data_IF_582136619862
#
_entry.id   IF_582136619862
#
_cell.length_a   1.000
_cell.length_b   1.000
_cell.length_c   1.000
_cell.angle_alpha   90.00
_cell.angle_beta   90.00
_cell.angle_gamma   90.00
#
_symmetry.space_group_name_H-M   'P 1'
#
loop_
_entity.id
_entity.type
_entity.pdbx_description
1 polymer ?
#
# COMPACT_ATOMS: atom_id res chain seq x y z
N UNK A 1 -31.02 3.04 33.39
CA UNK A 1 -31.37 4.27 32.68
C UNK A 1 -29.62 4.35 32.16
N UNK A 2 -29.62 3.93 30.38
CA UNK A 2 -28.34 4.39 29.95
C UNK A 2 -27.77 5.74 29.30
N UNK A 3 -26.51 6.70 30.31
CA UNK A 3 -26.21 7.45 29.97
C UNK A 3 -25.68 6.92 28.18
N UNK A 4 -26.75 7.28 27.78
CA UNK A 4 -26.41 7.66 26.25
C UNK A 4 -25.41 8.91 26.14
N UNK A 5 -23.85 8.49 26.00
CA UNK A 5 -22.86 9.49 25.58
C UNK A 5 -22.39 10.68 24.59
N UNK A 6 -23.50 11.37 24.93
CA UNK A 6 -23.41 12.07 23.33
C UNK A 6 -22.10 12.37 22.73
N UNK A 7 -21.95 11.72 21.66
CA UNK A 7 -20.74 11.78 21.17
C UNK A 7 -20.83 13.06 20.22
N UNK A 8 -20.25 14.32 21.23
CA UNK A 8 -19.51 15.80 19.76
C UNK A 8 -19.00 15.13 18.61
N UNK A 9 -19.31 15.17 17.24
CA UNK A 9 -18.51 14.77 16.60
C UNK A 9 -17.76 15.73 15.98
N UNK A 10 -16.00 14.94 15.85
CA UNK A 10 -14.97 15.28 15.56
C UNK A 10 -15.08 16.71 14.63
N UNK A 11 -14.23 17.59 15.21
CA UNK A 11 -14.32 18.72 14.10
C UNK A 11 -13.11 18.16 13.17
N UNK A 12 -13.21 18.33 11.48
CA UNK A 12 -12.36 17.97 10.69
C UNK A 12 -10.78 17.89 10.96
N UNK A 13 -10.10 19.29 12.03
CA UNK A 13 -8.71 19.29 12.46
C UNK A 13 -8.67 18.40 13.44
N UNK A 14 -8.92 17.65 14.05
CA UNK A 14 -9.01 16.75 14.71
C UNK A 14 -8.75 15.50 14.18
N UNK A 15 -9.86 15.12 12.83
CA UNK A 15 -10.06 13.94 12.38
C UNK A 15 -8.65 14.23 11.96
N UNK A 16 -7.90 14.93 11.26
CA UNK A 16 -6.64 15.36 10.00
C UNK A 16 -5.79 15.23 11.47
N UNK A 17 -5.90 15.55 12.70
CA UNK A 17 -4.51 15.01 13.78
C UNK A 17 -5.09 13.98 14.08
N UNK A 18 -5.57 13.07 14.00
CA UNK A 18 -5.79 11.60 14.51
C UNK A 18 -5.39 10.77 13.15
N UNK A 19 -5.59 11.14 11.93
CA UNK A 19 -4.89 10.28 10.59
C UNK A 19 -3.62 10.68 10.92
N UNK A 20 -3.02 11.79 11.15
CA UNK A 20 -1.46 11.65 11.52
C UNK A 20 -0.81 10.67 12.38
N UNK A 21 -1.29 11.49 13.85
CA UNK A 21 -1.12 10.17 14.75
C UNK A 21 -1.17 8.43 14.23
N UNK A 22 -2.20 8.38 14.13
CA UNK A 22 -2.12 6.43 13.56
C UNK A 22 -1.26 6.40 12.52
N UNK A 23 -0.97 7.25 11.28
CA UNK A 23 -0.24 6.99 10.60
C UNK A 23 1.49 6.84 11.05
N UNK A 24 1.62 7.55 12.08
CA UNK A 24 3.38 7.60 13.16
C UNK A 24 3.74 5.58 12.97
N UNK A 25 3.03 4.74 13.45
CA UNK A 25 4.09 3.94 13.77
C UNK A 25 4.19 3.08 12.32
N UNK A 26 3.32 2.87 10.98
CA UNK A 26 3.59 2.95 9.59
C UNK A 26 4.81 3.71 9.05
N UNK A 27 5.19 5.06 9.42
CA UNK A 27 5.69 6.26 9.02
C UNK A 27 7.48 5.34 9.73
N UNK A 28 7.45 4.40 10.86
CA UNK A 28 8.83 4.33 11.43
C UNK A 28 8.97 3.27 10.52
N UNK A 29 8.17 2.06 9.65
CA UNK A 29 8.61 1.28 8.97
C UNK A 29 8.78 1.85 7.12
N UNK A 30 8.04 2.70 6.94
CA UNK A 30 8.41 2.90 5.95
C UNK A 30 9.56 4.00 5.21
N UNK A 31 10.49 4.96 6.47
CA UNK A 31 11.40 5.71 6.76
C UNK A 31 12.62 4.88 5.97
N UNK A 32 12.96 3.83 6.90
CA UNK A 32 14.14 3.08 6.49
C UNK A 32 13.93 2.42 5.03
N UNK A 33 12.73 1.98 4.72
CA UNK A 33 12.15 1.04 3.69
C UNK A 33 12.40 2.21 2.37
N UNK A 34 11.94 2.92 2.09
CA UNK A 34 11.77 4.49 1.10
C UNK A 34 13.46 4.62 1.35
N UNK A 35 14.30 4.89 1.83
CA UNK A 35 15.54 5.13 2.57
C UNK A 35 16.77 4.06 1.79
N UNK A 36 16.05 2.72 1.88
CA UNK A 36 16.68 1.34 0.78
C UNK A 36 16.12 1.76 -0.51
N UNK A 37 15.11 2.42 -0.82
CA UNK A 37 14.82 2.19 -2.39
C UNK A 37 15.61 3.20 -2.91
N UNK A 38 15.61 4.70 -2.67
CA UNK A 38 16.48 5.35 -2.52
C UNK A 38 17.80 5.31 -2.83
N UNK A 39 18.65 4.54 -1.91
CA UNK A 39 20.08 3.92 -2.05
C UNK A 39 20.05 2.91 -3.52
N UNK A 40 18.92 2.07 -3.72
CA UNK A 40 18.86 1.16 -4.73
C UNK A 40 18.87 2.17 -5.82
N UNK A 41 18.25 3.01 -6.30
CA UNK A 41 18.18 4.20 -7.04
C UNK A 41 19.38 4.95 -7.65
N UNK A 42 19.95 5.35 -6.67
CA UNK A 42 21.33 5.73 -6.90
C UNK A 42 22.18 4.50 -7.28
N UNK A 43 22.37 3.68 -6.82
CA UNK A 43 22.99 2.45 -7.87
C UNK A 43 22.41 2.21 -8.77
N UNK A 44 21.36 2.05 -9.11
CA UNK A 44 21.14 2.01 -10.78
C UNK A 44 21.33 3.18 -11.38
N UNK A 45 21.58 4.28 -11.26
CA UNK A 45 22.42 5.49 -11.68
C UNK A 45 21.11 6.91 -11.55
N UNK A 46 20.19 6.54 -10.86
CA UNK A 46 18.54 7.56 -10.99
C UNK A 46 19.18 8.48 -9.97
N UNK A 47 19.05 9.80 -10.19
CA UNK A 47 19.06 10.76 -10.05
C UNK A 47 18.49 11.16 -8.33
N UNK A 48 18.49 11.72 -7.06
CA UNK A 48 17.47 12.49 -6.47
C UNK A 48 16.45 12.88 -6.57
N UNK A 49 16.67 13.73 -7.90
CA UNK A 49 15.32 14.25 -8.90
C UNK A 49 14.49 13.57 -9.50
N UNK A 50 14.75 12.64 -9.82
CA UNK A 50 14.32 11.01 -10.97
C UNK A 50 13.64 10.30 -9.59
N UNK A 51 14.01 9.88 -8.75
CA UNK A 51 13.50 9.41 -7.52
C UNK A 51 12.57 9.95 -6.91
N UNK A 52 13.05 11.83 -6.97
CA UNK A 52 12.05 12.66 -5.95
C UNK A 52 10.53 12.81 -6.95
N UNK A 53 10.86 12.83 -8.59
CA UNK A 53 9.50 12.74 -9.43
C UNK A 53 8.70 11.49 -9.26
N UNK A 54 9.73 10.48 -9.20
CA UNK A 54 8.95 9.16 -8.78
C UNK A 54 8.57 8.72 -7.82
N UNK A 55 8.39 9.30 -6.74
CA UNK A 55 7.94 9.28 -5.77
C UNK A 55 6.78 10.53 -5.44
N UNK A 56 6.88 11.96 -5.94
CA UNK A 56 6.08 12.49 -6.07
C UNK A 56 4.49 12.21 -7.17
N UNK A 57 5.08 11.21 -8.18
CA UNK A 57 4.19 10.80 -9.41
C UNK A 57 3.45 9.54 -8.90
N UNK A 58 4.10 8.75 -9.03
CA UNK A 58 4.07 7.48 -8.82
C UNK A 58 4.35 6.54 -7.39
N UNK A 59 3.15 7.48 -6.41
CA UNK A 59 2.70 7.36 -5.35
C UNK A 59 3.03 5.75 -4.36
N UNK A 60 3.36 4.74 -5.09
CA UNK A 60 2.97 3.38 -4.95
C UNK A 60 4.61 2.67 -4.86
N UNK A 61 5.22 2.34 -3.45
CA UNK A 61 6.47 2.00 -3.40
C UNK A 61 7.05 0.77 -3.89
N UNK A 62 5.79 -0.60 -3.67
CA UNK A 62 6.41 -1.69 -4.55
C UNK A 62 6.49 -1.70 -6.33
N UNK A 63 5.85 -0.65 -6.77
CA UNK A 63 6.50 -0.06 -7.78
C UNK A 63 7.39 0.22 -8.55
N UNK A 64 7.59 0.94 -7.47
CA UNK A 64 8.72 1.62 -7.54
C UNK A 64 9.74 0.88 -7.04
N UNK A 65 9.71 0.21 -6.22
CA UNK A 65 11.00 -0.92 -6.51
C UNK A 65 11.32 -2.09 -8.07
N UNK A 66 9.96 -2.31 -7.87
CA UNK A 66 9.83 -3.07 -9.65
C UNK A 66 10.45 -2.14 -10.74
N UNK A 67 10.75 -0.49 -10.74
CA UNK A 67 11.10 0.04 -11.72
C UNK A 67 12.49 0.53 -11.72
N UNK A 68 12.75 1.07 -10.59
CA UNK A 68 14.19 0.86 -10.09
C UNK A 68 14.81 -0.88 -10.33
N UNK A 69 14.57 -1.93 -10.45
CA UNK A 69 15.30 -3.14 -10.42
C UNK A 69 15.16 -3.19 -12.05
N UNK A 70 14.10 -2.88 -12.81
CA UNK A 70 13.76 -2.90 -14.15
C UNK A 70 14.80 -2.22 -15.23
N UNK A 71 14.89 -0.62 -14.52
CA UNK A 71 15.75 0.12 -15.40
C UNK A 71 17.56 -0.02 -14.89
N UNK A 72 17.91 -0.72 -13.28
CA UNK A 72 19.46 -0.99 -13.30
C UNK A 72 19.36 -2.11 -14.40
N UNK A 73 18.25 -3.12 -14.77
CA UNK A 73 18.80 -4.22 -15.70
C UNK A 73 18.76 -3.82 -17.22
N UNK A 74 18.70 -2.09 -17.32
CA UNK A 74 18.50 -1.90 -18.59
C UNK A 74 17.00 -1.64 -19.59
N UNK A 75 15.84 -2.04 -19.01
CA UNK A 75 14.92 -2.96 -19.36
C UNK A 75 14.01 -1.57 -20.09
N UNK A 76 13.82 -1.69 -21.31
CA UNK A 76 13.01 -0.49 -21.88
C UNK A 76 11.95 0.10 -21.24
N UNK A 77 11.62 1.46 -21.47
CA UNK A 77 10.46 2.17 -20.30
C UNK A 77 9.40 1.60 -20.70
N UNK A 78 8.68 1.22 -21.69
CA UNK A 78 7.58 0.69 -21.88
C UNK A 78 7.33 -0.26 -20.96
N UNK A 79 8.52 -1.73 -21.40
CA UNK A 79 8.21 -2.33 -20.24
C UNK A 79 7.99 -2.36 -19.01
N UNK A 80 9.04 -1.15 -18.35
CA UNK A 80 8.97 -0.63 -16.92
C UNK A 80 7.49 0.00 -16.81
N UNK A 81 6.85 0.87 -17.58
CA UNK A 81 5.41 1.31 -17.81
C UNK A 81 4.78 0.37 -17.44
N UNK A 82 4.42 -1.04 -18.34
CA UNK A 82 3.35 -2.08 -18.18
C UNK A 82 3.51 -3.04 -17.12
N UNK A 83 5.17 -2.98 -16.57
CA UNK A 83 5.27 -3.55 -15.53
C UNK A 83 4.33 -3.10 -13.71
N UNK A 84 4.59 -1.49 -14.21
CA UNK A 84 4.15 -1.02 -12.74
C UNK A 84 2.75 -0.64 -13.23
N UNK A 85 2.17 -0.42 -13.96
CA UNK A 85 0.76 -1.04 -14.43
C UNK A 85 -0.02 -2.23 -13.89
N UNK A 86 0.58 -3.24 -14.18
CA UNK A 86 0.34 -4.60 -13.59
C UNK A 86 0.58 -4.79 -12.13
N UNK A 87 1.41 -4.24 -11.78
CA UNK A 87 1.73 -4.25 -10.33
C UNK A 87 0.28 -3.13 -9.48
N UNK A 88 0.41 -2.42 -10.34
CA UNK A 88 -0.79 -0.97 -9.87
C UNK A 88 -2.24 -1.21 -9.71
N UNK A 89 -2.50 -2.59 -10.70
CA UNK A 89 -4.06 -3.02 -10.76
C UNK A 89 -4.58 -3.40 -9.38
N UNK A 90 -3.68 -3.91 -8.46
CA UNK A 90 -4.24 -4.16 -7.12
C UNK A 90 -4.76 -2.87 -6.39
N UNK A 91 -4.39 -1.74 -6.85
CA UNK A 91 -5.52 -0.27 -6.10
C UNK A 91 -6.74 -0.28 -6.89
N UNK A 92 -6.64 -0.94 -8.07
CA UNK A 92 -8.39 -1.21 -8.23
C UNK A 92 -9.78 -1.66 -7.90
N UNK A 93 -8.86 -3.20 -7.23
CA UNK A 93 -9.27 -3.47 -6.43
C UNK A 93 -9.84 -3.36 -4.91
N UNK A 94 -8.23 -2.37 -4.52
CA UNK A 94 -8.90 -1.87 -2.98
C UNK A 94 -9.52 -0.79 -3.45
N UNK A 95 -9.53 0.08 -4.47
CA UNK A 95 -10.96 1.07 -4.38
C UNK A 95 -12.30 0.68 -4.31
N UNK A 96 -12.27 -0.45 -5.20
CA UNK A 96 -13.76 -1.06 -5.50
C UNK A 96 -14.18 -0.90 -3.83
N UNK A 97 -13.20 -1.89 -2.79
CA UNK A 97 -14.09 -1.96 -1.47
C UNK A 97 -13.86 -0.70 -0.63
N UNK A 98 -13.18 0.73 -1.30
CA UNK A 98 -13.79 1.71 -0.96
C UNK A 98 -14.76 2.27 -1.46
N UNK A 99 -15.40 1.84 -2.58
CA UNK A 99 -16.81 2.37 -2.94
C UNK A 99 -18.06 2.97 -2.03
N UNK A 100 -18.35 1.94 -0.96
CA UNK A 100 -19.25 2.80 0.04
C UNK A 100 -18.68 3.95 0.61
N UNK A 101 -17.39 3.53 0.98
CA UNK A 101 -17.04 5.04 2.15
C UNK A 101 -16.63 6.12 0.79
N UNK A 102 -16.78 6.33 -0.68
CA UNK A 102 -16.42 7.31 -1.43
C UNK A 102 -17.73 7.72 -2.03
N UNK A 103 -19.07 6.65 -1.93
CA UNK A 103 -20.16 7.20 -2.35
C UNK A 103 -20.72 8.63 -1.46
N UNK A 104 -21.01 9.46 -2.88
CA UNK A 104 -21.14 10.95 -3.19
C UNK A 104 -20.01 11.91 -2.94
N UNK A 105 -18.91 11.47 -2.96
CA UNK A 105 -17.79 12.63 -3.50
C UNK A 105 -17.47 12.76 -4.34
N UNK A 106 -17.74 14.09 -4.73
CA UNK A 106 -17.39 14.70 -6.51
C UNK A 106 -16.02 13.67 -7.28
N UNK A 107 -16.35 13.34 -9.13
CA UNK A 107 -15.29 12.27 -9.11
C UNK A 107 -13.87 12.75 -8.64
N UNK A 108 -13.97 14.44 -9.47
CA UNK A 108 -12.65 15.18 -8.78
C UNK A 108 -12.07 14.72 -7.65
N UNK A 109 -12.66 15.13 -6.35
CA UNK A 109 -12.20 14.78 -5.24
C UNK A 109 -12.03 13.32 -4.55
N UNK A 110 -12.86 12.47 -5.53
CA UNK A 110 -12.33 10.93 -5.17
C UNK A 110 -11.32 10.90 -5.71
N UNK A 111 -10.76 11.32 -7.17
CA UNK A 111 -9.71 11.31 -7.81
C UNK A 111 -8.22 11.52 -6.96
N UNK A 112 -8.30 12.97 -6.45
CA UNK A 112 -7.04 13.30 -5.55
C UNK A 112 -6.90 12.59 -4.65
N UNK A 113 -7.97 12.24 -3.92
CA UNK A 113 -7.92 11.47 -2.73
C UNK A 113 -7.35 10.12 -3.29
N UNK A 114 -7.58 9.38 -3.80
CA UNK A 114 -7.18 7.62 -4.18
C UNK A 114 -6.09 8.03 -5.06
N UNK A 115 -5.57 8.94 -5.35
CA UNK A 115 -3.87 9.42 -5.83
C UNK A 115 -2.98 9.37 -4.46
N UNK A 116 -3.34 9.33 -3.58
CA UNK A 116 -2.84 9.12 -2.64
C UNK A 116 -2.62 7.86 -1.83
N UNK A 117 -3.79 7.30 -2.40
CA UNK A 117 -4.35 5.33 -1.81
C UNK A 117 -2.91 4.69 -2.10
N UNK A 118 -2.45 4.19 -0.36
CA UNK A 118 -1.42 3.36 -0.67
C UNK A 118 -2.00 2.48 0.40
N UNK A 119 -0.99 0.81 0.45
CA UNK A 119 -1.96 -0.24 0.74
C UNK A 119 -2.00 0.03 2.72
N UNK A 120 -1.02 1.14 3.22
CA UNK A 120 -1.03 1.16 4.63
C UNK A 120 -2.69 2.00 4.78
N UNK A 121 -2.45 2.76 4.07
CA UNK A 121 -3.73 3.99 3.89
C UNK A 121 -4.96 3.20 3.69
N UNK A 122 -4.99 2.40 2.67
CA UNK A 122 -6.00 1.30 2.66
C UNK A 122 -6.54 0.54 3.83
N UNK A 123 -5.32 0.11 4.80
CA UNK A 123 -5.46 -0.52 5.70
C UNK A 123 -5.95 0.10 6.73
N UNK A 124 -5.80 1.12 6.60
CA UNK A 124 -6.06 2.24 7.99
C UNK A 124 -7.64 2.63 7.92
N UNK A 125 -7.98 2.90 6.31
CA UNK A 125 -9.68 3.45 6.45
C UNK A 125 -10.47 1.99 6.21
N UNK A 126 -10.10 0.87 6.09
CA UNK A 126 -10.66 -0.30 6.44
C UNK A 126 -11.28 -0.42 7.92
N UNK A 127 -10.07 -0.11 8.62
CA UNK A 127 -10.39 -0.26 10.16
C UNK A 127 -10.92 0.59 10.78
N UNK A 128 -10.95 2.00 9.81
CA UNK A 128 -12.06 2.79 10.41
C UNK A 128 -13.17 2.79 10.40
N UNK A 129 -13.28 2.01 9.41
CA UNK A 129 -14.89 1.31 8.94
C UNK A 129 -15.70 2.51 8.68
N UNK A 130 -17.06 2.89 9.24
CA UNK A 130 -18.28 3.64 8.87
C UNK A 130 -17.50 4.73 9.21
N UNK A 131 -16.41 5.27 10.19
CA UNK A 131 -16.07 6.37 10.72
C UNK A 131 -14.91 7.09 9.51
N UNK A 132 -14.71 7.07 8.94
CA UNK A 132 -13.79 7.37 7.75
C UNK A 132 -14.63 8.84 7.37
N UNK A 133 -13.47 9.71 7.52
CA UNK A 133 -13.60 11.14 6.74
C UNK A 133 -12.69 11.42 6.35
N UNK A 134 -12.82 12.17 4.89
CA UNK A 134 -11.77 12.72 4.36
C UNK A 134 -10.43 13.48 4.96
N UNK A 135 -10.86 14.42 5.86
CA UNK A 135 -9.88 14.52 6.83
C UNK A 135 -9.26 13.35 7.46
N UNK A 136 -9.51 12.71 8.18
CA UNK A 136 -8.43 11.50 8.74
C UNK A 136 -7.76 10.91 7.56
N UNK A 137 -8.63 10.94 6.30
CA UNK A 137 -7.37 10.72 4.87
C UNK A 137 -6.52 11.16 4.39
N UNK A 138 -6.80 12.49 4.60
CA UNK A 138 -6.09 13.83 4.31
C UNK A 138 -4.35 13.28 5.13
N UNK A 139 -4.83 13.68 6.43
CA UNK A 139 -4.20 12.99 7.45
C UNK A 139 -2.99 11.88 7.35
N UNK A 140 -3.22 11.08 7.10
CA UNK A 140 -2.57 9.75 6.79
C UNK A 140 -1.35 10.25 5.79
N UNK A 141 -2.85 10.85 4.91
CA UNK A 141 -2.05 10.71 3.01
C UNK A 141 -0.74 11.52 2.89
N UNK A 142 -1.13 12.76 4.16
CA UNK A 142 0.14 14.07 3.60
C UNK A 142 1.60 13.13 4.60
N UNK A 143 0.82 12.58 5.76
CA UNK A 143 2.20 11.73 6.52
C UNK A 143 3.00 11.14 5.82
N UNK A 144 2.05 10.02 5.19
CA UNK A 144 3.02 9.23 4.49
C UNK A 144 3.80 9.60 3.63
N UNK A 145 3.39 10.14 2.27
CA UNK A 145 3.73 11.23 1.27
C UNK A 145 5.01 12.05 1.58
N UNK A 146 4.75 12.60 2.52
CA UNK A 146 5.97 13.70 3.38
C UNK A 146 7.38 12.95 2.92
N UNK A 147 6.76 11.82 4.10
CA UNK A 147 7.73 10.85 4.91
C UNK A 147 8.91 9.71 3.84
N UNK A 148 8.07 8.96 2.68
CA UNK A 148 7.96 8.47 1.71
C UNK A 148 8.90 9.54 0.68
N UNK A 149 8.51 10.45 0.54
CA UNK A 149 9.33 11.47 -0.66
C UNK A 149 10.58 11.94 -0.15
N UNK A 150 10.73 12.54 1.27
CA UNK A 150 12.07 12.42 2.16
C UNK A 150 13.02 11.35 2.18
N UNK A 151 12.44 10.18 2.94
CA UNK A 151 13.02 8.99 2.97
C UNK A 151 13.93 8.68 1.55
N UNK A 152 12.92 8.80 0.32
CA UNK A 152 13.53 7.90 -1.04
C UNK A 152 14.74 9.23 -1.08
N UNK A 153 14.01 10.49 -1.85
CA UNK A 153 15.27 11.71 -1.70
C UNK A 153 16.63 11.17 -0.89
N UNK A 154 16.40 11.48 0.23
CA UNK A 154 17.63 11.07 1.34
C UNK A 154 18.54 10.01 1.39
N UNK A 155 18.00 8.59 0.89
CA UNK A 155 18.52 7.67 0.66
C UNK A 155 19.39 7.52 -0.87
N UNK A 156 18.54 8.06 -1.86
CA UNK A 156 19.20 8.71 -2.66
C UNK A 156 20.54 9.20 -3.00
N UNK A 157 20.27 10.39 -2.26
CA UNK A 157 21.71 11.49 -1.49
C UNK A 157 22.61 10.55 -0.89
N UNK A 158 22.28 10.20 0.10
CA UNK A 158 23.03 9.29 1.20
C UNK A 158 24.21 7.94 -0.18
N UNK A 159 23.18 7.24 -0.82
CA UNK A 159 23.47 6.04 -1.46
C UNK A 159 24.98 6.16 -2.46
N UNK A 160 25.83 6.91 -2.39
CA UNK A 160 26.78 7.26 -2.73
C UNK A 160 27.80 6.75 -1.60
N UNK A 161 27.34 6.74 -0.27
CA UNK A 161 27.83 6.44 0.40
C UNK A 161 27.65 5.20 1.68
N UNK A 162 26.63 4.75 0.71
CA UNK A 162 26.47 3.14 1.17
C UNK A 162 27.34 1.85 0.35
N UNK A 163 27.90 1.36 0.55
CA UNK A 163 28.66 0.06 -0.27
C UNK A 163 27.46 -0.87 -0.36
N UNK A 164 26.97 -1.54 0.83
CA UNK A 164 25.83 -2.28 0.76
C UNK A 164 24.76 -2.04 1.70
N UNK A 165 23.49 -1.42 0.95
CA UNK A 165 22.34 -1.39 1.66
C UNK A 165 21.40 -2.55 2.41
N UNK A 166 21.87 -3.75 1.81
CA UNK A 166 21.19 -5.48 1.98
C UNK A 166 22.04 -5.75 3.34
N UNK A 167 23.48 -5.60 3.76
CA UNK A 167 24.29 -5.66 4.98
C UNK A 167 23.57 -5.21 5.70
N UNK A 168 22.71 -3.75 5.58
CA UNK A 168 21.64 -3.85 7.33
C UNK A 168 20.38 -4.24 7.35
N UNK A 169 20.37 -5.10 6.98
CA UNK A 169 18.52 -5.67 7.16
C UNK A 169 17.20 -5.24 5.97
N UNK A 170 17.87 -3.83 5.55
CA UNK A 170 16.91 -3.34 4.71
C UNK A 170 15.62 -3.77 3.90
N UNK A 171 16.23 -4.81 3.23
CA UNK A 171 15.28 -5.97 2.25
C UNK A 171 14.41 -6.24 3.36
N UNK A 172 14.40 -6.84 4.52
CA UNK A 172 13.58 -7.43 5.51
C UNK A 172 12.29 -6.33 5.96
N UNK A 173 12.80 -5.01 5.65
CA UNK A 173 11.94 -3.81 6.20
C UNK A 173 10.21 -3.99 5.11
N UNK A 174 10.87 -4.77 4.12
CA UNK A 174 9.65 -4.77 3.13
C UNK A 174 8.89 -5.47 3.53
N UNK A 175 9.33 -7.10 4.16
CA UNK A 175 8.34 -8.31 4.24
C UNK A 175 8.25 -7.98 5.61
N UNK A 176 8.78 -7.67 6.78
CA UNK A 176 8.34 -6.68 7.90
C UNK A 176 6.84 -6.04 7.92
N UNK A 177 6.75 -4.99 6.92
CA UNK A 177 5.35 -4.41 6.81
C UNK A 177 4.48 -4.88 6.23
N UNK A 178 4.67 -5.54 5.41
CA UNK A 178 3.51 -6.54 4.89
C UNK A 178 3.07 -7.70 5.99
N UNK A 179 4.34 -7.95 6.68
CA UNK A 179 3.72 -9.40 7.86
C UNK A 179 2.84 -8.00 8.80
N UNK A 180 3.38 -6.97 9.07
CA UNK A 180 2.38 -6.19 10.25
C UNK A 180 1.14 -5.66 9.13
N UNK A 181 0.53 -5.44 8.48
CA UNK A 181 -0.49 -5.49 7.39
C UNK A 181 -0.91 -6.47 7.98
N UNK A 182 -0.65 -7.70 7.45
CA UNK A 182 -1.24 -8.88 7.36
C UNK A 182 -1.63 -9.44 8.89
N UNK A 183 -1.31 -9.39 9.79
CA UNK A 183 -1.97 -9.34 10.93
C UNK A 183 -2.38 -8.67 11.58
N UNK A 184 -2.41 -7.02 10.89
CA UNK A 184 -3.53 -6.12 11.16
C UNK A 184 -4.99 -6.41 11.03
N UNK A 185 -5.01 -7.48 9.59
CA UNK A 185 -6.10 -7.98 9.25
C UNK A 185 -6.63 -9.18 9.71
N UNK A 186 -5.83 -9.68 10.83
CA UNK A 186 -6.26 -11.25 11.54
C UNK A 186 -7.54 -10.92 11.77
N UNK A 187 -8.58 -11.78 11.63
CA UNK A 187 -9.99 -12.21 12.76
C UNK A 187 -10.40 -13.24 13.10
N UNK A 188 -8.80 -14.16 12.88
CA UNK A 188 -9.30 -15.47 13.75
C UNK A 188 -9.24 -16.32 12.32
N UNK A 189 -9.48 -17.63 12.17
CA UNK A 189 -8.85 -18.54 11.25
C UNK A 189 -10.09 -18.61 9.90
N UNK A 190 -10.63 -17.42 10.11
CA UNK A 190 -11.77 -17.77 9.03
C UNK A 190 -10.97 -16.59 7.92
N UNK A 191 -9.92 -15.71 8.09
CA UNK A 191 -8.89 -15.13 7.48
C UNK A 191 -8.25 -16.44 6.72
N UNK A 192 -7.74 -17.61 7.39
CA UNK A 192 -6.57 -18.70 6.63
C UNK A 192 -7.06 -18.82 5.10
N UNK A 193 -8.35 -18.80 4.70
CA UNK A 193 -8.59 -19.54 3.61
C UNK A 193 -8.47 -19.02 1.83
N UNK A 194 -8.54 -17.12 1.96
CA UNK A 194 -8.22 -16.38 1.09
C UNK A 194 -7.16 -15.90 1.34
N UNK A 195 -6.11 -16.39 2.36
CA UNK A 195 -4.92 -16.34 2.14
C UNK A 195 -3.96 -16.84 1.80
N UNK A 196 -4.24 -18.52 1.93
CA UNK A 196 -4.17 -19.07 1.22
C UNK A 196 -3.53 -19.26 0.40
N UNK A 197 -5.21 -18.77 -0.54
CA UNK A 197 -5.39 -19.33 -1.84
C UNK A 197 -4.47 -18.18 -2.59
N UNK A 198 -4.22 -17.20 -1.75
CA UNK A 198 -3.63 -15.86 -2.37
C UNK A 198 -2.58 -16.18 -2.58
N UNK A 199 -1.42 -16.95 -1.39
CA UNK A 199 -0.07 -17.77 -1.61
C UNK A 199 -0.39 -18.41 -2.78
N UNK A 200 -0.83 -19.62 -2.50
CA UNK A 200 -0.60 -20.55 -3.54
C UNK A 200 -0.60 -20.28 -4.49
N UNK A 201 -2.12 -19.94 -4.91
CA UNK A 201 -1.90 -18.50 -6.40
C UNK A 201 -0.72 -17.60 -6.87
N UNK A 202 -0.12 -17.12 -5.71
CA UNK A 202 1.19 -16.29 -6.29
C UNK A 202 2.66 -16.98 -6.50
N UNK A 203 2.62 -18.41 -5.60
CA UNK A 203 3.74 -19.24 -5.69
C UNK A 203 3.57 -19.98 -6.63
N UNK A 204 2.44 -20.41 -7.43
CA UNK A 204 2.42 -21.02 -8.58
C UNK A 204 2.72 -20.32 -9.99
N UNK A 205 2.11 -19.35 -9.86
CA UNK A 205 2.38 -18.43 -11.42
C UNK A 205 3.95 -17.69 -10.80
N UNK A 206 4.75 -18.06 -9.74
CA UNK A 206 6.32 -17.58 -9.67
C UNK A 206 6.81 -18.53 -10.76
N UNK A 207 6.06 -19.76 -9.78
CA UNK A 207 7.23 -21.14 -10.89
C UNK A 207 6.93 -21.52 -11.84
N UNK A 208 5.51 -21.17 -12.40
CA UNK A 208 5.27 -21.30 -14.03
C UNK A 208 5.43 -20.26 -14.89
N UNK A 209 5.65 -19.04 -14.62
CA UNK A 209 6.32 -17.95 -15.03
C UNK A 209 7.73 -17.26 -14.72
N UNK A 210 8.64 -17.87 -15.49
CA UNK A 210 10.19 -17.13 -15.04
C UNK A 210 10.17 -15.84 -15.25
N UNK A 211 9.20 -14.76 -15.86
CA UNK A 211 9.26 -13.49 -15.93
C UNK A 211 8.02 -12.68 -15.47
N UNK A 212 7.78 -11.40 -15.00
CA UNK A 212 7.04 -10.66 -14.91
C UNK A 212 6.21 -10.58 -13.59
N UNK A 213 5.30 -9.98 -13.67
CA UNK A 213 4.98 -9.46 -12.04
C UNK A 213 3.38 -10.09 -11.57
N UNK A 214 2.89 -10.91 -12.28
CA UNK A 214 1.86 -11.64 -12.37
C UNK A 214 1.40 -12.65 -11.47
N UNK A 215 2.36 -12.57 -10.33
CA UNK A 215 2.09 -13.17 -9.52
C UNK A 215 1.21 -12.59 -8.06
N UNK A 216 1.19 -10.99 -8.20
CA UNK A 216 0.85 -9.99 -7.68
C UNK A 216 -0.94 -10.61 -8.29
N UNK A 217 -1.18 -10.60 -9.24
CA UNK A 217 -2.86 -10.24 -10.01
C UNK A 217 -3.22 -11.77 -9.60
N UNK A 218 -2.41 -12.54 -9.27
CA UNK A 218 -2.70 -14.29 -9.28
C UNK A 218 -3.39 -14.45 -7.82
N UNK A 219 -2.63 -13.98 -6.89
CA UNK A 219 -2.77 -14.18 -5.27
C UNK A 219 -4.18 -13.28 -5.02
N UNK A 220 -4.08 -11.93 -5.85
CA UNK A 220 -5.16 -10.43 -5.49
C UNK A 220 -6.20 -11.37 -5.58
N UNK A 221 -6.32 -12.00 -6.69
CA UNK A 221 -7.76 -12.09 -7.52
C UNK A 221 -8.24 -13.81 -6.87
N UNK A 222 -7.55 -14.63 -7.08
CA UNK A 222 -7.72 -16.03 -5.84
C UNK A 222 -8.14 -15.54 -4.44
N UNK A 223 -7.51 -14.63 -3.64
CA UNK A 223 -7.52 -14.18 -2.33
C UNK A 223 -8.86 -13.92 -2.51
N UNK A 224 -8.86 -12.42 -3.42
CA UNK A 224 -10.42 -11.83 -3.39
C UNK A 224 -11.69 -12.85 -3.86
N UNK A 225 -11.76 -13.62 -4.92
CA UNK A 225 -12.37 -14.43 -5.29
C UNK A 225 -13.09 -15.72 -3.20
N UNK A 226 -11.87 -16.11 -3.04
CA UNK A 226 -12.36 -16.96 -1.70
C UNK A 226 -13.24 -16.13 -0.99
N UNK A 227 -12.85 -15.00 -0.88
CA UNK A 227 -13.22 -13.73 0.25
C UNK A 227 -14.79 -13.60 -0.20
N UNK A 228 -14.64 -12.99 -1.37
CA UNK A 228 -16.11 -13.12 -1.81
C UNK A 228 -17.29 -14.29 -1.72
N UNK A 229 -16.74 -15.17 -1.75
CA UNK A 229 -17.34 -16.80 -1.55
C UNK A 229 -18.06 -16.81 -0.16
N UNK A 230 -16.93 -16.77 0.56
CA UNK A 230 -17.11 -16.78 1.82
C UNK A 230 -18.29 -15.94 2.12
N UNK A 231 -18.23 -14.64 2.21
CA UNK A 231 -18.98 -13.38 2.66
C UNK A 231 -20.33 -14.15 1.92
N UNK A 232 -21.02 -14.41 0.52
CA UNK A 232 -22.00 -14.76 0.32
C UNK A 232 -22.66 -16.09 1.04
N UNK A 233 -21.58 -17.28 1.77
CA UNK A 233 -22.22 -18.52 2.44
C UNK A 233 -22.76 -17.72 4.05
N UNK A 234 -21.98 -16.45 4.46
CA UNK A 234 -22.46 -16.35 5.75
C UNK A 234 -23.39 -15.27 5.79
N UNK A 235 -23.86 -14.59 4.55
CA UNK A 235 -25.03 -13.71 4.27
C UNK A 235 -26.63 -14.61 4.10
N UNK A 236 -25.92 -15.93 3.47
CA UNK A 236 -27.05 -17.05 3.29
C UNK A 236 -27.65 -17.98 4.61
N UNK A 237 -26.59 -17.69 5.57
CA UNK A 237 -26.79 -18.82 6.52
C UNK A 237 -27.39 -17.62 7.79
N UNK A 238 -27.43 -16.38 7.72
CA UNK A 238 -27.99 -15.41 8.55
C UNK A 238 -29.81 -14.92 7.88
N UNK A 239 -29.93 -15.35 6.75
CA UNK A 239 -31.05 -15.56 6.50
C UNK A 239 -32.36 -16.62 6.03
N UNK A 240 -31.40 -17.74 7.01
CA UNK A 240 -31.97 -18.87 6.79
C UNK A 240 -32.50 -19.41 8.17
#
# INVERSE_FOLDING_TARGET
MSMDSITIPASPRQEFAVGVVHCLPIVAGAVPFGFLLGSLAAKAGLSALDMGLMSALVFAGSSQFVAVELLDKGSAGLAVVGAILLVNLRHLLMGATLEPRFRGIPCARAGLALFFMTDEQWALALRRGPELTLAYWYGVAATLYLAWLSSTVAGTLAGALIADPTAWGLDFTFIAVFLCLLAGFWRGVGSLPPWLASAAAALAVHALSSGGTWHILAGALAGGSVAALQAKGQGRAQDA
#
